data_IF_666870971207
#
_entry.id   IF_666870971207
#
_cell.length_a   1.000
_cell.length_b   1.000
_cell.length_c   1.000
_cell.angle_alpha   90.00
_cell.angle_beta   90.00
_cell.angle_gamma   90.00
#
_symmetry.space_group_name_H-M   'P 1'
#
loop_
_entity.id
_entity.type
_entity.pdbx_description
1 polymer ?
#
# COMPACT_ATOMS: atom_id res chain seq x y z
N UNK A 1 -16.09 16.61 3.33
CA UNK A 1 -16.07 15.30 3.29
C UNK A 1 -14.86 14.55 2.89
N UNK A 2 -14.59 15.02 1.19
CA UNK A 2 -13.66 14.96 0.79
C UNK A 2 -12.17 15.52 0.87
N UNK A 3 -12.14 17.02 1.92
CA UNK A 3 -11.04 17.32 2.35
C UNK A 3 -10.24 16.48 3.46
N UNK A 4 -11.38 15.91 4.52
CA UNK A 4 -11.14 14.81 5.83
C UNK A 4 -10.79 13.36 4.81
N UNK A 5 -11.18 12.95 4.26
CA UNK A 5 -10.67 12.05 3.46
C UNK A 5 -8.93 12.01 2.78
N UNK A 6 -8.94 13.33 2.22
CA UNK A 6 -7.84 13.77 1.90
C UNK A 6 -6.65 13.86 2.88
N UNK A 7 -6.92 14.47 4.32
CA UNK A 7 -6.25 14.58 5.38
C UNK A 7 -5.82 13.00 5.73
N UNK A 8 -6.73 12.33 5.85
CA UNK A 8 -6.71 11.16 6.79
C UNK A 8 -5.83 10.01 5.78
N UNK A 9 -5.74 9.91 4.15
CA UNK A 9 -5.27 8.88 3.17
C UNK A 9 -3.44 9.14 3.58
N UNK A 10 -3.01 10.56 4.00
CA UNK A 10 -1.69 10.69 3.88
C UNK A 10 -1.17 9.77 5.04
N UNK A 11 -1.71 10.44 6.60
CA UNK A 11 -1.04 9.61 7.38
C UNK A 11 -1.05 8.07 7.25
N UNK A 12 -2.24 7.76 6.81
CA UNK A 12 -2.19 6.10 7.20
C UNK A 12 -1.54 5.87 5.51
N UNK A 13 -1.03 6.28 4.38
CA UNK A 13 0.09 5.67 3.84
C UNK A 13 1.21 6.23 4.77
N UNK A 14 1.65 6.76 5.22
CA UNK A 14 2.81 7.18 5.99
C UNK A 14 3.16 5.79 6.95
N UNK A 15 1.98 5.36 7.86
CA UNK A 15 2.09 4.56 8.47
C UNK A 15 2.10 3.34 8.37
N UNK A 16 1.63 3.17 7.06
CA UNK A 16 1.63 1.88 5.84
C UNK A 16 3.58 1.76 5.49
N UNK A 17 3.50 2.84 5.06
CA UNK A 17 5.45 2.82 4.53
C UNK A 17 5.92 2.25 5.88
N UNK A 18 5.83 3.20 6.99
CA UNK A 18 6.66 2.86 7.96
C UNK A 18 6.82 1.53 8.82
N UNK A 19 5.81 1.13 8.60
CA UNK A 19 5.51 -0.30 9.10
C UNK A 19 6.32 -1.67 8.20
N UNK A 20 6.06 -1.45 6.70
CA UNK A 20 6.83 -2.08 5.72
C UNK A 20 8.44 -1.41 5.70
N UNK A 21 8.89 -0.73 6.11
CA UNK A 21 10.09 -0.40 6.13
C UNK A 21 10.76 -1.18 7.35
N UNK A 22 10.23 -1.13 8.41
CA UNK A 22 10.25 -1.45 9.97
C UNK A 22 10.71 -3.14 9.58
N UNK A 23 9.30 -3.74 9.02
CA UNK A 23 9.57 -4.96 8.67
C UNK A 23 10.62 -5.50 8.37
N UNK A 24 11.11 -4.59 6.53
CA UNK A 24 12.39 -4.70 5.98
C UNK A 24 13.48 -5.24 6.98
N UNK A 25 13.57 -4.01 7.55
CA UNK A 25 14.44 -3.75 8.22
C UNK A 25 15.16 -4.73 9.39
N UNK A 26 13.99 -5.43 10.02
CA UNK A 26 14.29 -6.59 10.70
C UNK A 26 14.06 -8.10 10.02
N UNK A 27 14.24 -7.79 8.84
CA UNK A 27 14.00 -8.95 8.06
C UNK A 27 13.02 -10.12 7.94
N UNK A 28 12.14 -9.36 8.24
CA UNK A 28 10.66 -10.09 8.50
C UNK A 28 9.76 -10.37 7.17
N UNK A 29 11.04 -11.16 6.25
CA UNK A 29 10.32 -10.85 4.31
C UNK A 29 8.97 -11.86 4.66
N UNK A 30 8.55 -12.67 5.55
CA UNK A 30 6.64 -12.80 5.05
C UNK A 30 5.43 -12.00 5.86
N UNK A 31 6.43 -11.18 6.69
CA UNK A 31 5.14 -9.76 7.26
C UNK A 31 5.43 -9.06 6.13
N UNK A 32 6.76 -8.78 5.50
CA UNK A 32 6.77 -7.62 4.53
C UNK A 32 6.04 -8.01 3.35
N UNK A 33 5.81 -9.57 3.07
CA UNK A 33 5.04 -10.13 1.36
C UNK A 33 3.38 -9.90 2.14
N UNK A 34 3.35 -10.31 3.46
CA UNK A 34 1.68 -9.99 3.80
C UNK A 34 1.56 -8.48 3.64
N UNK A 35 2.18 -7.72 4.99
CA UNK A 35 1.96 -5.68 4.48
C UNK A 35 1.92 -5.48 3.07
N UNK A 36 2.53 -5.59 2.17
CA UNK A 36 2.63 -5.33 0.74
C UNK A 36 1.27 -5.42 -0.07
N UNK A 37 1.35 -7.18 0.16
CA UNK A 37 -0.26 -7.84 -0.50
C UNK A 37 -1.58 -6.93 0.17
N UNK A 38 -1.46 -6.72 1.31
CA UNK A 38 -2.98 -5.77 1.99
C UNK A 38 -2.82 -4.52 1.33
N UNK A 39 -1.59 -3.85 1.50
CA UNK A 39 -1.54 -2.39 0.46
C UNK A 39 -2.14 -2.44 -0.76
N UNK A 40 -1.40 -3.67 -1.53
CA UNK A 40 -2.19 -3.71 -2.83
C UNK A 40 -3.61 -3.77 -2.81
N UNK A 41 -4.03 -4.73 -1.96
CA UNK A 41 -5.89 -4.81 -2.10
C UNK A 41 -6.48 -3.47 -1.76
N UNK A 42 -5.91 -2.81 -0.33
CA UNK A 42 -6.56 -1.92 -0.26
C UNK A 42 -6.84 -1.04 -1.45
N UNK A 43 -5.67 -0.98 -1.62
CA UNK A 43 -5.22 0.44 -2.74
C UNK A 43 -6.02 -0.20 -3.95
N UNK A 44 -6.49 -1.24 -4.58
CA UNK A 44 -7.08 -1.85 -5.55
C UNK A 44 -8.91 -1.46 -4.58
N UNK A 45 -9.10 -1.92 -3.63
CA UNK A 45 -10.97 -1.11 -3.11
C UNK A 45 -11.00 0.08 -3.29
N UNK A 46 -9.80 0.99 -2.77
CA UNK A 46 -10.04 2.54 -2.48
C UNK A 46 -10.13 2.87 -4.05
N UNK A 47 -9.17 2.47 -5.03
CA UNK A 47 -9.68 2.48 -6.82
C UNK A 47 -10.78 2.64 -7.09
N UNK A 48 -11.07 1.41 -6.93
CA UNK A 48 -12.90 0.95 -7.47
C UNK A 48 -13.90 1.97 -6.83
N UNK A 49 -13.97 2.30 -5.05
CA UNK A 49 -14.55 3.04 -4.60
C UNK A 49 -14.31 4.59 -5.40
N UNK A 50 -13.28 4.87 -5.43
CA UNK A 50 -12.93 6.23 -5.72
C UNK A 50 -13.58 6.76 -7.24
N UNK A 51 -13.75 5.69 -8.46
CA UNK A 51 -14.09 5.72 -9.79
C UNK A 51 -15.71 5.75 -9.25
N UNK A 52 -16.27 5.31 -8.61
CA UNK A 52 -17.38 5.03 -8.02
C UNK A 52 -17.90 7.03 -7.66
N UNK A 53 -17.35 7.09 -6.77
CA UNK A 53 -17.81 8.23 -6.23
C UNK A 53 -16.85 9.42 -6.19
N UNK A 54 -15.68 9.56 -5.82
CA UNK A 54 -14.23 9.99 -5.32
C UNK A 54 -13.25 10.59 -6.26
N UNK A 55 -12.77 10.74 -7.67
CA UNK A 55 -12.20 10.65 -8.63
C UNK A 55 -10.96 10.71 -8.03
N UNK A 56 -10.52 11.66 -6.92
CA UNK A 56 -8.80 11.58 -6.10
C UNK A 56 -8.93 10.79 -5.19
N UNK A 57 -9.85 10.06 -4.46
CA UNK A 57 -9.71 8.91 -3.67
C UNK A 57 -9.58 7.35 -4.82
N UNK A 58 -9.87 7.73 -6.16
CA UNK A 58 -9.32 6.76 -6.92
C UNK A 58 -7.59 6.77 -7.17
N UNK A 59 -7.54 7.95 -7.23
CA UNK A 59 -5.74 8.25 -7.62
C UNK A 59 -4.85 7.36 -6.59
N UNK A 60 -5.56 8.00 -5.57
CA UNK A 60 -4.87 7.59 -4.14
C UNK A 60 -4.97 6.04 -3.52
N UNK A 61 -5.83 5.23 -3.90
CA UNK A 61 -5.78 3.74 -4.26
C UNK A 61 -5.17 3.62 -5.22
N UNK A 62 -4.87 4.35 -6.62
CA UNK A 62 -4.11 3.74 -7.43
C UNK A 62 -2.49 3.58 -7.02
N UNK A 63 -2.18 4.62 -5.95
CA UNK A 63 -0.91 5.02 -5.81
C UNK A 63 -0.24 3.86 -4.61
N UNK A 64 -1.41 3.89 -3.85
CA UNK A 64 -1.28 2.82 -2.61
C UNK A 64 -1.31 1.12 -3.81
N UNK A 65 -1.96 1.30 -4.45
CA UNK A 65 -1.76 -0.52 -5.54
C UNK A 65 -0.62 -0.68 -5.74
N UNK A 66 0.05 0.34 -6.45
CA UNK A 66 1.02 0.38 -7.52
C UNK A 66 2.21 0.34 -6.29
N UNK A 67 2.24 0.84 -5.31
CA UNK A 67 3.35 0.71 -4.20
C UNK A 67 3.33 -0.84 -3.57
N UNK A 68 2.10 -1.02 -3.00
CA UNK A 68 1.57 -2.58 -2.42
C UNK A 68 2.22 -3.87 -3.85
N UNK A 69 2.07 -3.57 -4.96
CA UNK A 69 2.68 -4.40 -5.76
C UNK A 69 4.20 -4.50 -6.33
N UNK A 70 5.07 -3.66 -6.12
CA UNK A 70 6.40 -2.85 -6.64
C UNK A 70 6.54 -3.82 -5.00
N UNK A 71 6.89 -3.22 -4.25
CA UNK A 71 7.30 -4.00 -2.79
C UNK A 71 6.76 -5.44 -2.66
N UNK A 72 5.67 -6.12 -3.02
CA UNK A 72 5.50 -7.69 -3.31
C UNK A 72 6.36 -8.00 -4.06
N UNK A 73 6.74 -7.77 -5.18
CA UNK A 73 7.69 -8.10 -6.42
C UNK A 73 8.90 -8.34 -5.41
N UNK A 74 9.31 -7.39 -5.44
CA UNK A 74 10.81 -7.21 -4.83
C UNK A 74 10.98 -7.82 -3.72
N UNK A 75 10.01 -7.85 -2.91
CA UNK A 75 10.14 -8.56 -1.47
C UNK A 75 10.51 -10.13 -2.09
N UNK A 76 9.05 -10.80 -2.88
CA UNK A 76 9.38 -11.71 -3.02
C UNK A 76 10.76 -12.54 -3.80
N UNK A 77 11.13 -11.84 -4.87
CA UNK A 77 12.03 -11.95 -6.17
C UNK A 77 13.97 -11.69 -4.83
N UNK A 78 13.79 -11.14 -4.06
CA UNK A 78 14.89 -10.96 -2.93
C UNK A 78 15.28 -12.15 -2.04
N UNK A 79 13.46 -12.86 -1.57
CA UNK A 79 13.29 -14.23 -1.03
C UNK A 79 14.00 -15.61 -2.19
N UNK A 80 13.38 -15.37 -3.22
CA UNK A 80 13.68 -16.39 -4.33
C UNK A 80 15.25 -16.62 -4.56
N UNK A 81 15.87 -15.39 -4.70
CA UNK A 81 17.18 -15.14 -4.91
C UNK A 81 18.49 -15.12 -3.95
N UNK A 82 17.78 -15.71 -3.13
CA UNK A 82 18.59 -15.98 -1.58
C UNK A 82 18.59 -17.88 -1.43
#
# INVERSE_FOLDING_TARGET
>A
MEEILEILMWPVFIGFLITHVTLLLFKRMKAVLLTSGLMAGVGALLMVIGLIQHLLLGVYGVIFMLFGIVFNFLTKDHIESR
#
